data_IF_238499433255
#
_entry.id   IF_238499433255
#
_cell.length_a   1.000
_cell.length_b   1.000
_cell.length_c   1.000
_cell.angle_alpha   90.00
_cell.angle_beta   90.00
_cell.angle_gamma   90.00
#
_symmetry.space_group_name_H-M   'P 1'
#
loop_
_entity.id
_entity.type
_entity.pdbx_description
1 polymer ?
#
# COMPACT_ATOMS: atom_id res chain seq x y z
N UNK A 1 -15.32 -20.38 -20.40
CA UNK A 1 -14.40 -19.06 -19.45
C UNK A 1 -15.49 -18.24 -18.19
N UNK A 2 -15.17 -18.30 -17.40
CA UNK A 2 -16.04 -17.94 -16.63
C UNK A 2 -15.79 -16.08 -16.32
N UNK A 3 -17.16 -15.72 -16.88
CA UNK A 3 -17.12 -14.29 -17.43
C UNK A 3 -17.05 -13.58 -16.03
N UNK A 4 -17.51 -13.22 -15.10
CA UNK A 4 -17.67 -12.91 -13.71
C UNK A 4 -15.99 -12.64 -13.11
N UNK A 5 -15.22 -13.74 -13.44
CA UNK A 5 -13.62 -13.47 -13.04
C UNK A 5 -12.99 -12.55 -14.21
N UNK A 6 -13.35 -12.32 -15.32
CA UNK A 6 -13.01 -11.74 -16.25
C UNK A 6 -13.38 -10.47 -16.05
N UNK A 7 -14.57 -10.22 -15.58
CA UNK A 7 -14.87 -8.95 -15.42
C UNK A 7 -13.83 -8.12 -13.83
N UNK A 8 -14.08 -9.22 -13.16
CA UNK A 8 -13.49 -9.06 -11.97
C UNK A 8 -11.99 -8.38 -12.02
N UNK A 9 -11.39 -8.89 -12.82
CA UNK A 9 -9.65 -8.77 -13.40
C UNK A 9 -9.33 -7.44 -13.78
N UNK A 10 -10.83 -6.82 -14.92
CA UNK A 10 -10.56 -6.07 -15.74
C UNK A 10 -10.56 -4.62 -14.45
N UNK A 11 -11.69 -5.04 -13.58
CA UNK A 11 -11.87 -3.81 -12.71
C UNK A 11 -10.22 -3.44 -12.00
N UNK A 12 -9.77 -4.41 -11.44
CA UNK A 12 -8.48 -4.29 -10.29
C UNK A 12 -7.19 -3.65 -11.41
N UNK A 13 -7.56 -4.38 -12.78
CA UNK A 13 -6.09 -3.77 -13.82
C UNK A 13 -6.42 -2.34 -14.50
N UNK A 14 -7.59 -1.73 -13.71
CA UNK A 14 -8.26 -0.24 -13.71
C UNK A 14 -7.95 0.04 -12.07
N UNK A 15 -8.15 -0.48 -11.42
CA UNK A 15 -7.10 0.54 -10.08
C UNK A 15 -5.97 0.54 -9.97
N UNK A 16 -5.15 -0.53 -10.02
CA UNK A 16 -3.82 -0.79 -10.71
C UNK A 16 -3.12 0.13 -11.42
N UNK A 17 -4.04 0.36 -12.23
CA UNK A 17 -3.40 1.07 -14.09
C UNK A 17 -3.41 3.23 -12.93
N UNK A 18 -4.90 3.01 -12.89
CA UNK A 18 -5.14 4.49 -12.38
C UNK A 18 -4.63 5.15 -10.79
N UNK A 19 -4.54 4.56 -10.24
CA UNK A 19 -3.61 4.14 -8.70
C UNK A 19 -3.08 4.18 -8.49
N UNK A 20 -1.71 3.59 -9.22
CA UNK A 20 -0.13 3.18 -9.20
C UNK A 20 -0.55 2.37 -7.99
N UNK A 21 -1.08 1.41 -7.39
CA UNK A 21 -1.26 0.71 -6.48
C UNK A 21 -1.93 -0.93 -6.85
N UNK A 22 -1.21 -1.50 -6.05
CA UNK A 22 -1.41 -2.83 -6.10
C UNK A 22 -1.42 -3.50 -4.53
N UNK A 23 -1.62 -4.94 -4.47
CA UNK A 23 -1.85 -5.14 -3.30
C UNK A 23 -1.72 -6.62 -3.94
N UNK A 24 -0.51 -7.18 -2.77
CA UNK A 24 -0.60 -8.87 -2.30
C UNK A 24 -0.47 -9.54 -1.38
N UNK A 25 -1.41 -10.63 -1.42
CA UNK A 25 -2.12 -11.20 -0.24
C UNK A 25 -0.97 -12.01 -0.23
N UNK A 26 -0.65 -11.99 1.69
CA UNK A 26 0.36 -12.63 2.00
C UNK A 26 -0.26 -14.16 2.93
N UNK A 27 0.00 -15.03 3.37
CA UNK A 27 -0.68 -15.39 4.66
C UNK A 27 -1.27 -14.85 5.71
N UNK A 28 -0.44 -14.21 6.38
CA UNK A 28 -1.38 -13.07 7.59
C UNK A 28 -0.80 -11.87 7.18
N UNK A 29 -0.92 -11.39 5.77
CA UNK A 29 -0.80 -9.55 6.04
C UNK A 29 -1.13 -9.06 4.45
N UNK A 30 -1.44 -8.36 4.14
CA UNK A 30 -1.47 -7.48 3.01
C UNK A 30 -0.46 -6.19 2.54
N UNK A 31 0.61 -7.23 1.40
CA UNK A 31 1.63 -6.12 0.94
C UNK A 31 0.57 -4.96 0.22
N UNK A 32 1.05 -3.72 0.25
CA UNK A 32 0.58 -2.83 -0.64
C UNK A 32 2.12 -2.16 -1.27
N UNK A 33 1.47 -1.94 -2.51
CA UNK A 33 3.18 -1.88 -3.57
C UNK A 33 2.28 -0.35 -4.26
N UNK A 34 2.44 0.61 -3.88
CA UNK A 34 2.49 1.67 -4.62
C UNK A 34 3.77 1.98 -6.25
N UNK A 35 3.38 2.56 -7.10
CA UNK A 35 3.69 2.84 -8.11
C UNK A 35 3.57 4.36 -8.83
N UNK A 36 4.58 5.16 -9.48
CA UNK A 36 4.19 6.55 -10.07
C UNK A 36 3.80 7.14 -8.73
N UNK A 37 5.06 7.44 -8.06
CA UNK A 37 5.15 8.35 -6.66
C UNK A 37 6.03 9.21 -7.21
N UNK A 38 7.55 8.62 -7.51
CA UNK A 38 9.09 9.36 -8.37
C UNK A 38 8.72 9.66 -9.91
N UNK A 39 8.79 10.95 -10.07
CA UNK A 39 8.48 11.46 -11.34
C UNK A 39 9.49 11.21 -12.71
N UNK A 40 11.16 10.99 -11.61
CA UNK A 40 12.12 10.21 -12.01
C UNK A 40 12.50 8.93 -12.42
N UNK A 41 11.30 8.07 -11.73
CA UNK A 41 11.37 6.79 -11.99
C UNK A 41 10.02 6.30 -11.59
N UNK A 42 9.07 6.45 -12.25
CA UNK A 42 7.75 6.11 -12.43
C UNK A 42 7.74 4.33 -11.81
N UNK A 43 8.43 3.86 -12.31
CA UNK A 43 8.36 2.02 -11.63
C UNK A 43 9.02 1.88 -10.42
N UNK A 44 9.08 3.06 -9.62
CA UNK A 44 10.19 2.73 -8.33
C UNK A 44 9.18 2.43 -7.55
N UNK A 45 9.39 1.19 -7.03
CA UNK A 45 8.27 0.40 -6.17
C UNK A 45 8.15 1.40 -4.50
N UNK A 46 7.33 1.75 -3.72
CA UNK A 46 7.30 1.76 -2.47
C UNK A 46 6.18 1.13 -1.69
N UNK A 47 6.78 0.15 -0.75
CA UNK A 47 5.75 -1.12 -0.48
C UNK A 47 5.61 -0.91 1.13
N UNK A 48 4.54 -1.12 1.68
CA UNK A 48 4.49 -1.66 3.27
C UNK A 48 3.52 -2.34 3.28
N UNK A 49 3.65 -3.73 4.33
CA UNK A 49 2.83 -4.40 4.52
C UNK A 49 1.89 -4.29 6.29
N UNK A 50 0.70 -5.02 5.99
CA UNK A 50 -0.16 -4.62 6.66
C UNK A 50 -0.48 -5.68 7.80
N UNK A 51 -0.34 -6.14 8.82
CA UNK A 51 -0.87 -7.03 9.66
C UNK A 51 -2.67 -6.81 10.64
N UNK A 52 -3.30 -7.51 10.42
CA UNK A 52 -5.03 -7.10 11.19
C UNK A 52 -4.91 -7.94 12.38
N UNK A 53 -4.82 -7.42 12.85
CA UNK A 53 -5.23 -7.92 14.86
C UNK A 53 -6.70 -7.54 15.17
N UNK A 54 -7.82 -7.97 15.05
CA UNK A 54 -9.00 -7.74 15.13
C UNK A 54 -9.59 -6.47 14.36
N UNK A 55 -9.69 -5.65 15.34
CA UNK A 55 -10.10 -3.99 14.55
C UNK A 55 -9.28 -3.17 14.35
N UNK A 56 -7.71 -3.59 14.74
CA UNK A 56 -6.55 -3.04 14.72
C UNK A 56 -5.45 -3.45 13.69
N UNK A 57 -4.87 -2.30 12.76
CA UNK A 57 -4.20 -2.89 11.66
C UNK A 57 -2.84 -2.36 12.71
N UNK A 58 -1.75 -3.27 12.24
CA UNK A 58 -0.13 -2.75 11.76
C UNK A 58 0.46 -2.93 10.63
N UNK A 59 1.28 -2.09 10.99
CA UNK A 59 2.62 -1.92 9.46
C UNK A 59 3.68 -2.36 10.02
N UNK A 60 4.03 -3.41 9.62
CA UNK A 60 5.57 -3.80 9.95
C UNK A 60 6.34 -3.97 9.00
N UNK A 61 6.73 -3.91 8.36
CA UNK A 61 7.15 -4.18 6.37
C UNK A 61 7.08 -2.87 5.90
N UNK A 62 8.35 -1.68 5.56
CA UNK A 62 7.89 -0.64 5.15
C UNK A 62 8.98 -0.35 4.24
N UNK A 63 9.18 -0.20 2.57
CA UNK A 63 10.03 -0.16 1.55
C UNK A 63 9.97 0.92 0.71
N UNK A 64 10.83 2.33 0.97
CA UNK A 64 12.17 2.53 1.78
C UNK A 64 11.50 2.94 2.73
N UNK A 65 12.58 2.59 4.10
CA UNK A 65 12.38 2.97 5.03
C UNK A 65 11.84 4.57 5.37
N UNK A 66 10.42 4.76 5.59
CA UNK A 66 10.27 6.55 6.33
C UNK A 66 11.13 6.84 7.37
N UNK A 67 12.06 8.16 7.36
CA UNK A 67 12.99 8.24 8.21
C UNK A 67 12.15 8.41 9.95
N UNK A 68 13.16 8.20 10.94
CA UNK A 68 13.12 7.88 12.46
C UNK A 68 11.89 7.19 12.49
N UNK A 69 11.38 5.91 12.17
CA UNK A 69 10.46 4.94 11.54
C UNK A 69 10.36 4.00 12.91
N UNK A 70 11.39 3.57 13.99
CA UNK A 70 11.51 3.08 14.93
C UNK A 70 10.29 2.85 15.72
N UNK A 71 9.44 4.10 15.00
CA UNK A 71 8.10 4.23 16.40
C UNK A 71 6.82 3.94 14.47
N UNK A 72 6.95 4.04 13.39
CA UNK A 72 6.05 3.45 12.64
C UNK A 72 5.76 2.10 11.77
N UNK A 73 6.88 1.41 12.62
CA UNK A 73 6.42 0.03 12.68
C UNK A 73 5.09 -0.49 14.03
N UNK A 74 4.83 0.80 14.28
CA UNK A 74 3.98 0.63 15.01
C UNK A 74 2.92 1.64 14.91
N UNK A 75 2.66 2.09 13.64
CA UNK A 75 1.59 3.02 13.10
C UNK A 75 0.00 2.44 13.20
N UNK A 76 -0.24 2.05 14.25
CA UNK A 76 -1.79 1.65 14.93
C UNK A 76 -3.20 2.44 13.94
N UNK A 77 -3.57 1.75 12.94
CA UNK A 77 -4.66 2.12 12.54
C UNK A 77 -6.13 1.44 12.80
N UNK A 78 -7.00 2.31 13.11
CA UNK A 78 -8.89 1.23 13.23
C UNK A 78 -8.67 0.91 11.61
N UNK A 79 -9.56 -0.37 11.36
CA UNK A 79 -9.78 -0.79 10.35
C UNK A 79 -10.91 -0.56 9.41
N UNK A 80 -11.81 0.53 9.83
CA UNK A 80 -12.78 1.29 9.45
C UNK A 80 -11.92 2.23 8.95
N UNK A 81 -10.38 2.84 9.27
CA UNK A 81 -10.00 4.22 8.97
C UNK A 81 -8.99 3.53 7.57
N UNK A 82 -8.55 2.17 7.36
CA UNK A 82 -7.78 1.57 6.41
C UNK A 82 -7.77 2.49 4.90
N UNK A 83 -8.54 3.24 4.96
CA UNK A 83 -8.50 4.09 3.07
C UNK A 83 -7.69 5.28 3.71
N UNK A 84 -7.76 5.61 4.90
CA UNK A 84 -6.99 7.26 5.53
C UNK A 84 -5.71 6.66 5.91
N UNK A 85 -5.49 5.63 6.35
CA UNK A 85 -3.72 5.00 6.54
C UNK A 85 -2.71 4.67 4.89
N UNK A 86 -3.80 4.01 4.19
CA UNK A 86 -3.38 4.38 2.51
C UNK A 86 -3.05 5.74 1.71
N UNK A 87 -3.64 6.33 2.24
CA UNK A 87 -3.87 7.56 1.47
C UNK A 87 -2.77 8.93 2.26
N UNK A 88 -2.18 8.20 3.81
CA UNK A 88 -1.21 8.88 4.43
C UNK A 88 -0.01 7.98 4.13
N UNK A 89 0.30 7.08 4.17
CA UNK A 89 1.45 6.08 3.66
C UNK A 89 1.58 6.40 2.15
N UNK A 90 0.71 7.14 1.08
CA UNK A 90 0.90 7.48 0.09
C UNK A 90 2.05 8.35 0.18
N UNK A 91 1.21 10.00 0.85
CA UNK A 91 1.94 11.25 1.29
C UNK A 91 3.19 11.20 1.96
N UNK A 92 3.48 9.97 2.43
CA UNK A 92 5.03 9.92 2.94
C UNK A 92 6.03 9.24 2.24
N UNK A 93 5.75 8.58 1.04
CA UNK A 93 6.36 8.04 0.02
C UNK A 93 6.30 9.31 -0.83
N UNK A 94 5.34 10.09 -1.69
CA UNK A 94 5.41 11.48 -2.14
C UNK A 94 6.75 12.27 -1.61
N UNK A 95 6.49 12.34 -0.10
CA UNK A 95 7.60 13.55 0.57
C UNK A 95 8.59 13.01 0.34
N UNK A 96 9.34 11.35 0.28
CA UNK A 96 10.10 11.13 0.39
C UNK A 96 11.00 10.95 -0.52
N UNK A 97 10.10 10.69 -2.19
CA UNK A 97 10.71 10.93 -3.44
C UNK A 97 11.06 12.20 -4.08
N UNK A 98 10.42 13.04 -3.38
CA UNK A 98 11.01 14.40 -3.29
C UNK A 98 12.60 15.04 -2.85
N UNK A 99 12.54 14.28 -1.90
CA UNK A 99 14.69 14.14 -1.24
C UNK A 99 15.15 13.68 -1.94
#
# INVERSE_FOLDING_TARGET
MNTALASFNSTIELYEKYLGLKFEVQEESLKFIFTDIDPSDRERAFTFCLRFDGEVCRVFDCQPPLGNTSNMTTSMGNRRELSGLVLAMRKLFVDLARQ
#
